data_IF_440704350825
#
_entry.id   IF_440704350825
#
_cell.length_a   1.000
_cell.length_b   1.000
_cell.length_c   1.000
_cell.angle_alpha   90.00
_cell.angle_beta   90.00
_cell.angle_gamma   90.00
#
_symmetry.space_group_name_H-M   'P 1'
#
loop_
_entity.id
_entity.type
_entity.pdbx_description
1 polymer ?
#
# COMPACT_ATOMS: atom_id res chain seq x y z
N UNK A 1 -80.91 52.71 12.54
CA UNK A 1 -79.92 52.98 13.29
C UNK A 1 -78.51 52.31 12.65
N UNK A 2 -78.02 53.17 11.99
CA UNK A 2 -76.44 52.62 11.14
C UNK A 2 -75.51 52.96 12.23
N UNK A 3 -73.90 51.94 12.35
CA UNK A 3 -72.76 52.19 12.99
C UNK A 3 -72.09 52.68 11.97
N UNK A 4 -70.93 53.22 12.52
CA UNK A 4 -70.05 54.05 11.55
C UNK A 4 -68.85 53.33 10.98
N UNK A 5 -68.42 53.03 10.12
CA UNK A 5 -67.25 52.45 9.48
C UNK A 5 -66.55 53.04 10.42
N UNK A 6 -64.79 52.19 10.30
CA UNK A 6 -63.69 52.11 11.04
C UNK A 6 -62.95 53.00 9.97
N UNK A 7 -62.07 54.20 9.24
CA UNK A 7 -61.00 54.71 8.21
C UNK A 7 -60.20 54.02 8.94
N UNK A 8 -59.59 52.66 8.92
CA UNK A 8 -58.14 52.70 9.23
C UNK A 8 -57.42 51.07 9.22
N UNK A 9 -57.60 50.66 7.92
CA UNK A 9 -56.71 49.13 7.21
C UNK A 9 -55.84 49.97 7.14
N UNK A 10 -54.32 49.63 7.20
CA UNK A 10 -53.24 49.53 6.02
C UNK A 10 -53.37 49.12 5.02
N UNK A 11 -53.20 49.79 3.56
CA UNK A 11 -53.10 49.21 2.97
C UNK A 11 -51.58 48.52 2.66
N UNK A 12 -51.61 47.30 2.22
CA UNK A 12 -50.24 46.13 1.67
C UNK A 12 -50.04 46.85 0.65
N UNK A 13 -49.07 47.63 1.29
CA UNK A 13 -47.77 48.16 0.00
C UNK A 13 -46.90 46.79 -0.50
N UNK A 14 -47.37 46.31 -1.60
CA UNK A 14 -46.63 45.17 -2.34
C UNK A 14 -45.17 45.89 -2.64
N UNK A 15 -44.42 45.86 -2.05
CA UNK A 15 -43.39 45.94 -2.07
C UNK A 15 -42.62 44.97 -2.82
N UNK A 16 -42.66 44.79 -3.88
CA UNK A 16 -42.23 44.45 -5.22
C UNK A 16 -41.04 45.18 -5.20
N UNK A 17 -39.65 44.30 -4.41
CA UNK A 17 -38.06 44.87 -4.71
C UNK A 17 -38.11 44.61 -5.80
N UNK A 18 -37.78 45.14 -6.62
CA UNK A 18 -37.12 44.97 -8.19
C UNK A 18 -35.99 43.46 -8.18
N UNK A 19 -36.32 42.44 -8.20
CA UNK A 19 -35.83 40.99 -8.57
C UNK A 19 -34.55 41.86 -10.12
N UNK A 20 -33.27 41.98 -9.55
CA UNK A 20 -32.65 42.07 -10.41
C UNK A 20 -31.92 41.09 -11.15
N UNK A 21 -32.24 41.09 -12.81
CA UNK A 21 -32.32 40.36 -13.41
C UNK A 21 -30.54 39.73 -13.40
N UNK A 22 -30.43 38.86 -12.55
CA UNK A 22 -29.55 37.81 -12.62
C UNK A 22 -29.13 37.20 -14.03
N UNK A 23 -27.83 37.47 -14.45
CA UNK A 23 -27.34 37.07 -15.57
C UNK A 23 -27.90 36.22 -15.85
N UNK A 24 -28.50 35.72 -16.98
CA UNK A 24 -28.62 34.47 -17.94
C UNK A 24 -27.12 33.15 -17.33
N UNK A 25 -27.12 32.25 -16.36
CA UNK A 25 -26.18 31.03 -16.20
C UNK A 25 -25.49 31.34 -14.85
N UNK A 26 -25.76 32.66 -13.93
CA UNK A 26 -25.61 32.30 -12.35
C UNK A 26 -26.40 32.04 -11.48
N UNK A 27 -26.02 31.10 -10.90
CA UNK A 27 -27.22 30.22 -9.59
C UNK A 27 -26.81 30.92 -8.31
N UNK A 28 -27.40 31.58 -7.70
CA UNK A 28 -26.74 31.46 -6.36
C UNK A 28 -26.51 30.82 -5.36
N UNK A 29 -25.38 29.84 -4.85
CA UNK A 29 -25.21 29.21 -3.96
C UNK A 29 -24.70 29.12 -2.68
N UNK A 30 -25.11 28.48 -1.64
CA UNK A 30 -24.31 28.67 -0.60
C UNK A 30 -23.51 28.42 -0.11
N UNK A 31 -22.39 28.94 0.29
CA UNK A 31 -21.06 28.26 0.63
C UNK A 31 -20.90 27.14 1.11
N UNK A 32 -22.13 27.25 2.17
CA UNK A 32 -22.15 25.81 2.95
C UNK A 32 -22.36 25.10 2.11
N UNK A 33 -23.15 24.73 1.26
CA UNK A 33 -23.45 23.92 0.29
C UNK A 33 -22.10 23.81 -0.73
N UNK A 34 -22.18 24.72 -1.29
CA UNK A 34 -20.49 24.63 -2.05
C UNK A 34 -19.97 23.64 -1.30
N UNK A 35 -19.06 23.97 -0.49
CA UNK A 35 -17.78 23.04 0.77
C UNK A 35 -18.31 22.08 1.27
N UNK A 36 -19.69 21.37 1.11
CA UNK A 36 -19.85 20.43 1.51
C UNK A 36 -20.22 19.80 0.05
N UNK A 37 -20.71 19.86 -0.91
CA UNK A 37 -20.17 19.39 -2.77
C UNK A 37 -18.52 19.33 -2.94
N UNK A 38 -18.01 20.20 -2.64
CA UNK A 38 -16.44 20.08 -3.11
C UNK A 38 -15.75 19.35 -2.19
N UNK A 39 -16.24 19.14 -0.88
CA UNK A 39 -15.90 18.35 0.22
C UNK A 39 -15.68 16.56 -0.27
N UNK A 40 -17.19 16.40 -0.63
CA UNK A 40 -17.63 15.06 -0.46
C UNK A 40 -17.12 14.60 -1.95
N UNK A 41 -17.02 15.70 -2.98
CA UNK A 41 -15.99 15.18 -4.61
C UNK A 41 -14.59 15.10 -4.68
N UNK A 42 -14.11 15.68 -3.60
CA UNK A 42 -12.57 15.62 -3.34
C UNK A 42 -12.50 14.09 -2.22
N UNK A 43 -13.20 13.94 -1.49
CA UNK A 43 -13.24 12.48 -0.50
C UNK A 43 -13.80 11.28 -1.65
N UNK A 44 -13.85 11.39 -2.40
CA UNK A 44 -14.90 10.39 -3.58
C UNK A 44 -13.58 10.18 -4.47
N UNK A 45 -12.92 11.11 -5.18
CA UNK A 45 -11.95 11.16 -6.05
C UNK A 45 -10.42 10.53 -4.92
N UNK A 46 -10.21 10.91 -3.66
CA UNK A 46 -9.17 10.50 -2.85
C UNK A 46 -9.59 8.59 -2.59
N UNK A 47 -10.73 8.35 -2.51
CA UNK A 47 -10.91 7.27 -1.77
C UNK A 47 -10.75 6.26 -3.19
N UNK A 48 -11.49 6.67 -5.11
CA UNK A 48 -11.67 5.60 -5.56
C UNK A 48 -10.48 5.60 -6.46
N UNK A 49 -9.88 7.15 -6.83
CA UNK A 49 -8.92 7.40 -8.39
C UNK A 49 -7.80 6.98 -7.49
N UNK A 50 -7.10 7.41 -6.18
CA UNK A 50 -5.74 7.50 -5.16
C UNK A 50 -5.47 6.36 -4.65
N UNK A 51 -6.21 6.44 -3.74
CA UNK A 51 -6.09 5.75 -2.15
C UNK A 51 -5.79 4.50 -2.05
N UNK A 52 -6.99 3.92 -2.74
CA UNK A 52 -7.43 2.53 -2.12
C UNK A 52 -7.14 1.66 -3.80
N UNK A 53 -6.72 0.45 -3.29
CA UNK A 53 -6.30 -0.29 -4.60
C UNK A 53 -7.77 -1.78 -4.94
N UNK A 54 -7.75 -1.71 -6.09
CA UNK A 54 -8.45 -2.21 -6.77
C UNK A 54 -8.30 -4.20 -6.11
N UNK A 55 -9.27 -4.83 -5.80
CA UNK A 55 -9.20 -5.77 -5.50
C UNK A 55 -8.96 -6.91 -5.95
N UNK A 56 -9.40 -6.76 -7.67
CA UNK A 56 -9.31 -7.72 -8.87
C UNK A 56 -7.29 -7.76 -9.09
N UNK A 57 -6.93 -6.44 -9.20
CA UNK A 57 -5.45 -6.70 -9.64
C UNK A 57 -4.72 -5.84 -8.39
N UNK A 58 -5.13 -5.62 -7.22
CA UNK A 58 -4.41 -5.08 -6.02
C UNK A 58 -3.81 -3.72 -6.56
N UNK A 59 -3.96 -3.27 -7.32
CA UNK A 59 -3.09 -1.94 -8.01
C UNK A 59 -4.22 -0.41 -7.52
N UNK A 60 -3.21 0.33 -6.85
CA UNK A 60 -3.85 1.59 -7.20
C UNK A 60 -3.57 2.25 -8.78
N UNK A 61 -4.23 3.41 -8.58
CA UNK A 61 -4.20 4.12 -10.04
C UNK A 61 -3.15 4.38 -10.73
N UNK A 62 -2.45 5.01 -10.08
CA UNK A 62 -0.46 5.38 -10.23
C UNK A 62 -0.02 4.16 -10.32
N UNK A 63 -0.14 3.27 -9.83
CA UNK A 63 0.62 1.67 -10.03
C UNK A 63 0.32 1.72 -11.39
N UNK A 64 -1.02 0.82 -11.99
CA UNK A 64 -1.80 0.70 -13.00
C UNK A 64 -1.31 1.28 -14.18
N UNK A 65 -1.12 2.97 -14.44
CA UNK A 65 -0.66 3.68 -14.96
C UNK A 65 0.74 3.71 -15.73
N UNK A 66 0.92 3.25 -14.52
CA UNK A 66 2.44 2.66 -14.34
C UNK A 66 3.05 1.73 -15.44
N UNK A 67 2.82 0.49 -15.39
CA UNK A 67 2.60 -0.30 -16.01
C UNK A 67 1.91 -0.44 -17.58
N UNK A 68 0.51 -0.26 -17.15
CA UNK A 68 0.27 0.09 -18.57
C UNK A 68 1.19 1.19 -19.66
N UNK A 69 1.99 2.30 -19.08
CA UNK A 69 2.41 2.81 -19.97
C UNK A 69 4.10 2.56 -20.29
N UNK A 70 4.43 1.47 -19.52
CA UNK A 70 5.50 1.49 -19.82
C UNK A 70 5.24 -0.05 -21.01
N UNK A 71 4.12 -0.94 -20.83
CA UNK A 71 3.68 -1.21 -21.56
C UNK A 71 3.40 -1.30 -23.28
N UNK A 72 2.75 -0.11 -23.31
CA UNK A 72 2.71 0.77 -24.51
C UNK A 72 4.27 1.32 -24.79
N UNK A 73 4.75 1.84 -24.12
CA UNK A 73 6.68 1.85 -24.44
C UNK A 73 7.63 0.89 -25.02
N UNK A 74 6.88 -0.50 -24.29
CA UNK A 74 7.47 -1.15 -24.96
C UNK A 74 9.10 -1.59 -23.89
N UNK A 75 8.76 -1.69 -22.84
CA UNK A 75 9.35 -1.45 -21.56
C UNK A 75 9.82 -2.47 -20.50
N UNK A 76 9.67 -3.93 -21.55
CA UNK A 76 9.44 -5.77 -21.16
C UNK A 76 11.07 -5.70 -20.58
N UNK A 77 10.57 -6.75 -19.23
CA UNK A 77 11.86 -7.55 -18.52
C UNK A 77 12.64 -7.79 -19.38
N UNK A 78 12.78 -8.25 -20.72
CA UNK A 78 13.86 -8.19 -22.35
C UNK A 78 14.03 -7.85 -22.70
N UNK A 79 13.74 -6.50 -22.47
CA UNK A 79 14.50 -5.42 -23.10
C UNK A 79 15.06 -4.64 -22.01
N UNK A 80 15.99 -3.46 -23.00
CA UNK A 80 16.68 -2.71 -22.57
C UNK A 80 15.94 -2.30 -21.34
N UNK A 81 17.01 -1.42 -20.36
CA UNK A 81 16.63 -0.51 -19.36
C UNK A 81 15.93 0.52 -20.14
N UNK A 82 15.28 1.57 -19.76
CA UNK A 82 14.98 2.70 -20.04
C UNK A 82 15.24 3.94 -18.51
N UNK A 83 15.70 5.27 -18.60
CA UNK A 83 15.56 6.15 -17.52
C UNK A 83 14.39 6.51 -17.28
N UNK A 84 14.34 6.44 -15.77
CA UNK A 84 13.15 6.49 -15.15
C UNK A 84 12.15 7.83 -15.52
N UNK A 85 13.11 8.82 -15.58
CA UNK A 85 12.37 10.46 -15.74
C UNK A 85 11.22 10.30 -17.25
N UNK A 86 12.06 8.92 -18.43
CA UNK A 86 11.54 9.37 -19.68
C UNK A 86 10.05 8.41 -19.39
N UNK A 87 10.25 7.40 -18.22
CA UNK A 87 8.53 6.39 -17.76
C UNK A 87 7.60 7.42 -17.05
N UNK A 88 8.36 8.75 -16.36
CA UNK A 88 7.70 9.43 -15.50
C UNK A 88 6.85 10.48 -16.52
N UNK A 89 7.58 10.87 -17.72
CA UNK A 89 7.03 11.82 -18.68
C UNK A 89 6.05 11.52 -19.05
N UNK A 90 6.15 9.83 -19.66
CA UNK A 90 5.06 9.03 -20.31
C UNK A 90 3.78 9.28 -19.49
N UNK A 91 3.71 8.20 -18.25
CA UNK A 91 2.75 8.46 -17.60
C UNK A 91 2.07 9.77 -17.29
N UNK A 92 2.99 10.73 -16.92
CA UNK A 92 2.45 12.27 -16.32
C UNK A 92 1.58 12.60 -17.87
N UNK A 93 2.27 12.46 -18.74
CA UNK A 93 1.72 13.53 -20.08
C UNK A 93 0.11 12.41 -20.42
N UNK A 94 -0.08 11.66 -20.42
CA UNK A 94 -0.68 10.85 -20.83
C UNK A 94 -2.03 9.78 -20.02
N UNK A 95 -1.59 10.09 -18.70
CA UNK A 95 -2.89 8.79 -18.04
C UNK A 95 -2.50 9.76 -16.82
N UNK A 96 -1.52 10.31 -15.57
CA UNK A 96 -1.46 10.88 -14.41
C UNK A 96 -0.84 12.33 -14.26
N UNK A 97 -2.04 13.18 -14.10
CA UNK A 97 -1.70 14.80 -14.14
C UNK A 97 -1.73 14.99 -12.72
N UNK A 98 -0.61 14.20 -12.04
CA UNK A 98 0.00 14.99 -10.65
C UNK A 98 1.12 15.36 -10.79
N UNK A 99 1.96 15.51 -10.00
CA UNK A 99 3.61 15.84 -9.97
C UNK A 99 4.12 14.60 -10.25
N UNK A 100 5.57 14.55 -10.68
CA UNK A 100 6.28 13.84 -11.42
C UNK A 100 6.81 13.18 -9.84
N UNK A 101 7.64 13.69 -8.92
CA UNK A 101 8.01 12.72 -7.60
C UNK A 101 7.24 11.96 -7.02
N UNK A 102 5.67 12.01 -6.87
CA UNK A 102 5.18 11.21 -6.98
C UNK A 102 4.89 9.67 -7.66
N UNK A 103 4.80 10.04 -9.10
CA UNK A 103 5.22 9.18 -10.01
C UNK A 103 6.40 8.49 -9.65
N UNK A 104 6.97 9.12 -9.65
CA UNK A 104 8.54 8.23 -9.07
C UNK A 104 9.05 7.73 -8.04
N UNK A 105 8.10 8.27 -7.03
CA UNK A 105 8.12 7.39 -5.52
C UNK A 105 7.40 6.06 -5.43
N UNK A 106 6.00 6.05 -6.34
CA UNK A 106 5.81 4.63 -6.55
C UNK A 106 6.32 3.78 -7.53
N UNK A 107 6.81 4.68 -8.63
CA UNK A 107 7.89 3.70 -9.25
C UNK A 107 8.80 2.95 -8.76
N UNK A 108 9.93 3.73 -7.62
CA UNK A 108 10.54 3.84 -6.77
C UNK A 108 10.22 2.11 -5.66
N UNK A 109 9.17 2.23 -5.05
CA UNK A 109 8.49 1.18 -4.25
C UNK A 109 8.21 -0.09 -4.88
N UNK A 110 7.82 0.20 -6.30
CA UNK A 110 7.79 -0.93 -7.15
C UNK A 110 9.14 -2.10 -7.08
N UNK A 111 10.18 -1.35 -7.28
CA UNK A 111 11.40 -1.84 -7.89
C UNK A 111 12.05 -2.51 -6.35
N UNK A 112 11.86 -1.81 -5.04
CA UNK A 112 11.99 -2.01 -4.00
C UNK A 112 12.14 -3.78 -3.17
N UNK A 113 13.13 -4.47 -3.32
CA UNK A 113 13.12 -6.06 -2.83
C UNK A 113 12.27 -5.62 -1.62
N UNK A 114 12.51 -5.19 -0.93
CA UNK A 114 12.57 -4.20 0.68
C UNK A 114 11.10 -3.95 1.17
N UNK A 115 10.31 -3.63 0.13
CA UNK A 115 9.07 -3.19 0.16
C UNK A 115 8.25 -4.01 -0.51
N UNK A 116 8.43 -4.90 -1.20
CA UNK A 116 7.55 -5.52 -2.27
C UNK A 116 7.87 -7.09 -2.38
N UNK A 117 6.94 -8.03 -1.83
CA UNK A 117 7.32 -9.62 -2.03
C UNK A 117 7.75 -10.09 -3.46
N UNK A 118 6.84 -9.09 -4.35
CA UNK A 118 7.42 -9.71 -5.33
C UNK A 118 7.16 -8.79 -6.54
N UNK A 119 8.45 -8.18 -7.05
CA UNK A 119 8.80 -7.03 -7.26
C UNK A 119 7.98 -7.06 -8.67
N UNK A 120 7.44 -5.75 -9.03
CA UNK A 120 7.18 -5.27 -9.92
C UNK A 120 7.91 -4.78 -11.49
N UNK A 121 8.89 -4.03 -11.01
CA UNK A 121 9.91 -3.26 -11.57
C UNK A 121 11.51 -3.67 -11.44
N UNK A 122 11.91 -3.97 -12.31
CA UNK A 122 13.10 -3.87 -12.92
C UNK A 122 14.25 -2.77 -12.65
N UNK A 123 15.10 -2.29 -11.61
CA UNK A 123 15.39 -0.94 -11.41
C UNK A 123 17.00 -1.62 -11.48
N UNK A 124 17.95 -0.43 -11.97
CA UNK A 124 19.17 -0.03 -12.44
C UNK A 124 19.83 1.38 -11.61
N UNK A 125 20.88 1.33 -10.83
CA UNK A 125 21.18 2.47 -9.69
C UNK A 125 20.62 2.62 -8.74
N UNK A 126 20.41 3.26 -7.83
CA UNK A 126 20.03 3.54 -6.57
C UNK A 126 18.99 3.57 -6.22
N UNK A 127 18.03 3.14 -5.94
CA UNK A 127 16.46 2.96 -5.60
C UNK A 127 16.15 3.03 -3.58
N UNK A 128 16.99 3.51 -3.32
CA UNK A 128 16.82 3.48 -1.61
C UNK A 128 17.18 1.89 -1.16
N UNK A 129 17.45 2.94 0.41
CA UNK A 129 17.69 1.63 1.04
C UNK A 129 16.76 1.46 2.47
N UNK A 130 16.83 0.49 2.84
CA UNK A 130 16.04 -0.15 4.73
C UNK A 130 16.66 0.84 5.56
N UNK A 131 18.15 1.26 5.05
CA UNK A 131 17.84 2.75 5.98
C UNK A 131 17.49 4.16 5.69
N UNK A 132 16.76 3.93 5.33
CA UNK A 132 15.86 5.36 4.69
C UNK A 132 16.77 6.30 3.63
N UNK A 133 17.63 5.41 3.10
CA UNK A 133 18.16 6.62 1.91
C UNK A 133 17.34 6.91 0.66
N UNK A 134 17.11 8.04 0.30
CA UNK A 134 16.44 8.05 -0.51
C UNK A 134 16.60 7.87 -1.74
N UNK A 135 16.00 7.65 -2.91
CA UNK A 135 16.26 6.64 -4.10
C UNK A 135 17.29 7.97 -4.94
N UNK A 136 17.99 8.09 -6.02
CA UNK A 136 18.71 9.05 -6.55
C UNK A 136 17.67 9.35 -7.63
N UNK A 137 17.94 10.66 -7.91
CA UNK A 137 16.91 11.55 -9.39
C UNK A 137 17.04 10.68 -10.28
N UNK A 138 15.70 10.84 -10.75
CA UNK A 138 15.11 9.73 -11.81
C UNK A 138 15.90 10.42 -13.44
N UNK A 139 16.74 11.04 -13.33
CA UNK A 139 17.94 11.26 -14.80
C UNK A 139 18.86 10.14 -14.57
N UNK A 140 19.54 9.78 -13.38
CA UNK A 140 20.27 8.71 -12.86
C UNK A 140 19.82 7.54 -12.71
N UNK A 141 18.72 6.98 -12.37
CA UNK A 141 18.32 5.83 -12.22
C UNK A 141 17.71 5.49 -14.08
N UNK A 142 17.36 3.93 -13.79
CA UNK A 142 16.94 3.34 -15.10
C UNK A 142 16.21 2.33 -14.16
N UNK A 143 14.90 2.02 -15.54
CA UNK A 143 13.88 0.93 -14.51
C UNK A 143 13.56 0.30 -16.01
N UNK A 144 12.68 -0.99 -16.08
CA UNK A 144 11.76 -1.94 -16.89
C UNK A 144 11.14 -2.81 -16.03
N UNK A 145 10.14 -3.22 -16.68
CA UNK A 145 9.15 -4.18 -16.06
C UNK A 145 10.01 -5.54 -15.75
N UNK A 146 9.61 -5.86 -14.64
CA UNK A 146 9.94 -7.01 -14.00
C UNK A 146 8.99 -8.10 -14.63
N UNK A 147 9.67 -9.43 -14.62
CA UNK A 147 8.79 -10.61 -15.29
C UNK A 147 7.45 -10.59 -14.55
N UNK A 148 7.35 -10.59 -13.19
CA UNK A 148 6.07 -10.93 -12.71
C UNK A 148 4.99 -9.78 -12.93
N UNK A 149 5.36 -8.42 -13.19
CA UNK A 149 4.44 -7.19 -13.66
C UNK A 149 4.18 -7.98 -15.01
N UNK A 150 4.64 -8.72 -15.69
CA UNK A 150 3.84 -9.53 -17.10
C UNK A 150 2.82 -10.12 -16.85
N UNK A 151 2.58 -10.83 -15.98
CA UNK A 151 1.93 -11.40 -15.38
C UNK A 151 0.34 -11.15 -15.04
N UNK A 152 0.62 -9.46 -14.59
CA UNK A 152 -0.72 -8.52 -14.59
C UNK A 152 -1.16 -8.19 -15.97
N UNK A 153 -0.79 -8.17 -16.85
CA UNK A 153 -1.02 -7.18 -17.72
C UNK A 153 -1.02 -8.27 -19.18
N UNK A 154 -0.64 -9.34 -19.23
CA UNK A 154 -0.32 -10.46 -20.14
C UNK A 154 -2.36 -10.45 -20.57
N UNK A 155 -2.17 -10.64 -21.77
CA UNK A 155 -3.67 -10.76 -22.32
C UNK A 155 -4.42 -9.09 -22.57
N UNK A 156 -4.42 -8.24 -22.35
CA UNK A 156 -4.33 -7.13 -22.45
C UNK A 156 -5.15 -6.84 -23.40
N UNK A 157 -4.31 -6.81 -24.57
CA UNK A 157 -4.87 -6.43 -25.83
C UNK A 157 -5.99 -7.73 -26.53
N UNK A 158 -6.51 -8.35 -25.84
CA UNK A 158 -7.26 -9.46 -26.02
C UNK A 158 -9.11 -9.03 -25.88
N UNK A 159 -9.09 -7.76 -25.60
CA UNK A 159 -10.57 -7.34 -25.06
C UNK A 159 -10.82 -7.65 -23.52
N UNK A 160 -10.37 -7.89 -22.69
CA UNK A 160 -10.20 -9.20 -21.39
C UNK A 160 -10.66 -8.57 -20.37
N UNK A 161 -10.38 -7.01 -20.97
CA UNK A 161 -10.70 -5.84 -19.30
C UNK A 161 -11.33 -4.47 -20.26
N UNK A 162 -11.75 -3.53 -19.61
CA UNK A 162 -12.85 -2.51 -19.83
C UNK A 162 -11.73 -1.31 -20.13
N UNK A 163 -11.58 -0.41 -21.06
CA UNK A 163 -10.95 0.67 -21.01
C UNK A 163 -12.27 1.96 -20.61
N UNK A 164 -11.30 3.12 -20.25
CA UNK A 164 -11.89 4.40 -20.06
C UNK A 164 -10.80 5.16 -19.86
N UNK A 165 -11.91 6.26 -20.91
CA UNK A 165 -11.07 7.59 -21.14
C UNK A 165 -10.26 8.20 -20.72
N UNK A 166 -8.88 8.67 -20.84
CA UNK A 166 -7.80 9.21 -19.70
C UNK A 166 -8.48 10.64 -19.38
N UNK A 167 -7.40 11.83 -18.43
CA UNK A 167 -8.35 12.94 -18.10
C UNK A 167 -8.37 13.62 -18.88
N UNK A 168 -8.24 13.89 -19.85
CA UNK A 168 -8.51 14.65 -20.83
C UNK A 168 -8.98 14.41 -22.03
N UNK A 169 -9.69 13.08 -22.24
CA UNK A 169 -10.14 12.14 -23.54
C UNK A 169 -9.04 12.21 -24.57
N UNK A 170 -7.87 12.10 -24.15
CA UNK A 170 -6.87 12.02 -25.86
C UNK A 170 -7.05 10.75 -26.05
N UNK A 171 -6.51 9.94 -24.94
CA UNK A 171 -6.57 8.49 -25.09
C UNK A 171 -6.82 7.34 -24.19
N UNK A 172 -7.38 6.21 -23.95
CA UNK A 172 -7.79 5.24 -23.53
C UNK A 172 -6.89 4.57 -22.25
N UNK A 173 -7.43 4.44 -21.17
CA UNK A 173 -6.70 3.52 -20.16
C UNK A 173 -7.66 2.21 -19.56
N UNK A 174 -7.00 1.60 -19.05
CA UNK A 174 -7.46 0.24 -18.68
C UNK A 174 -7.96 0.30 -17.19
N UNK A 175 -9.56 0.38 -16.88
CA UNK A 175 -9.92 0.13 -15.96
C UNK A 175 -9.21 -0.73 -14.71
N UNK A 176 -8.75 -1.51 -15.27
CA UNK A 176 -7.63 -2.53 -14.28
C UNK A 176 -7.30 -3.69 -15.06
N UNK A 177 -6.10 -4.12 -14.66
CA UNK A 177 -5.39 -5.29 -15.52
C UNK A 177 -5.61 -6.59 -15.31
N UNK A 178 -5.69 -7.04 -16.29
CA UNK A 178 -5.58 -8.43 -16.38
C UNK A 178 -5.23 -9.77 -15.33
N UNK A 179 -4.72 -9.45 -14.01
CA UNK A 179 -4.00 -9.78 -13.39
C UNK A 179 -4.12 -11.57 -13.38
N UNK A 180 -2.72 -12.38 -13.28
CA UNK A 180 -2.99 -13.54 -13.53
C UNK A 180 -2.93 -14.49 -12.26
N UNK A 181 -2.23 -13.68 -10.95
CA UNK A 181 -2.36 -13.82 -9.51
C UNK A 181 -2.97 -12.89 -8.91
N UNK A 182 -3.55 -13.00 -7.66
CA UNK A 182 -3.90 -12.15 -6.12
C UNK A 182 -2.96 -11.01 -5.94
N UNK A 183 -2.46 -10.35 -6.52
CA UNK A 183 -1.21 -8.99 -6.45
C UNK A 183 -1.78 -8.43 -5.32
N UNK A 184 -3.07 -8.38 -4.71
CA UNK A 184 -3.23 -7.82 -3.60
C UNK A 184 -2.82 -8.46 -2.10
N UNK A 185 -2.99 -9.86 -2.16
CA UNK A 185 -2.59 -10.60 -1.01
C UNK A 185 -1.02 -10.79 -1.19
N UNK A 186 -0.52 -11.27 -2.06
CA UNK A 186 1.36 -11.27 -2.79
C UNK A 186 1.73 -10.12 -2.35
N UNK A 187 1.39 -8.82 -2.88
CA UNK A 187 2.32 -7.75 -2.50
C UNK A 187 1.76 -6.41 -1.32
N UNK A 188 0.68 -7.02 -1.20
CA UNK A 188 0.05 -6.40 -0.32
C UNK A 188 -0.55 -4.63 -0.64
N UNK A 189 -0.81 -3.72 0.44
CA UNK A 189 -1.04 -2.44 -0.32
C UNK A 189 -1.76 -1.64 1.20
N UNK A 190 -0.70 -0.35 0.63
CA UNK A 190 -1.23 0.46 1.94
C UNK A 190 -1.49 1.90 1.71
N UNK A 191 -2.32 2.57 2.54
CA UNK A 191 -3.27 4.13 1.69
C UNK A 191 -3.87 4.46 2.67
N UNK A 192 -3.31 5.75 2.62
CA UNK A 192 -4.54 6.98 3.25
C UNK A 192 -5.44 7.68 2.46
N UNK A 193 -7.23 7.60 2.62
CA UNK A 193 -7.90 8.24 2.20
C UNK A 193 -8.68 9.23 3.41
N UNK A 194 -9.44 9.89 2.80
CA UNK A 194 -10.84 10.84 3.59
C UNK A 194 -11.36 9.55 4.35
N UNK A 195 -11.29 9.66 6.02
CA UNK A 195 -11.96 8.78 6.66
C UNK A 195 -11.55 7.73 7.00
N UNK A 196 -10.84 7.01 5.96
CA UNK A 196 -10.29 5.40 5.68
C UNK A 196 -8.88 5.43 5.17
N UNK A 197 -8.32 4.05 6.23
CA UNK A 197 -7.07 3.62 5.45
C UNK A 197 -7.40 2.26 5.17
N UNK A 198 -6.17 1.56 4.32
CA UNK A 198 -6.10 0.59 4.12
C UNK A 198 -4.81 -0.07 4.68
N UNK A 199 -4.02 -1.14 4.54
CA UNK A 199 -3.06 -1.91 4.92
C UNK A 199 -3.17 -3.15 4.92
N UNK A 200 -2.65 -3.54 3.86
CA UNK A 200 -2.80 -5.29 3.43
C UNK A 200 -1.32 -5.69 3.33
N UNK A 201 -0.94 -6.54 4.08
CA UNK A 201 -0.17 -7.52 4.72
C UNK A 201 0.08 -8.18 3.34
N UNK A 202 1.48 -8.52 2.61
CA UNK A 202 1.62 -8.93 1.81
C UNK A 202 1.95 -10.45 2.00
N UNK A 203 1.89 -11.73 1.48
CA UNK A 203 1.85 -13.24 1.41
C UNK A 203 2.39 -14.00 0.51
N UNK A 204 2.80 -14.98 0.78
CA UNK A 204 3.53 -16.18 0.23
C UNK A 204 2.83 -16.25 -0.89
N UNK A 205 3.45 -16.42 -2.40
CA UNK A 205 2.73 -16.59 -3.47
C UNK A 205 2.32 -17.62 -4.06
N UNK A 206 3.37 -18.54 -3.65
CA UNK A 206 2.89 -20.37 -3.36
C UNK A 206 1.40 -20.61 -2.48
N UNK A 207 1.32 -20.07 -1.68
CA UNK A 207 0.30 -20.57 -0.59
C UNK A 207 -0.61 -19.62 -1.39
N UNK A 208 -1.01 -18.76 -1.06
CA UNK A 208 -1.93 -17.84 -1.83
C UNK A 208 -2.31 -18.55 -3.19
N UNK A 209 -1.61 -18.87 -4.20
CA UNK A 209 -1.82 -19.74 -5.23
C UNK A 209 -2.45 -21.20 -5.29
N UNK A 210 -2.20 -21.91 -3.71
CA UNK A 210 -2.77 -22.90 -3.34
C UNK A 210 -3.94 -23.04 -3.17
N UNK A 211 -4.37 -21.90 -2.20
CA UNK A 211 -5.55 -21.40 -1.06
C UNK A 211 -6.25 -21.21 -3.01
N UNK A 212 -6.12 -20.15 -3.43
CA UNK A 212 -6.72 -20.21 -5.09
C UNK A 212 -7.02 -21.52 -5.45
N UNK A 213 -6.37 -22.83 -5.57
CA UNK A 213 -6.56 -24.02 -6.13
C UNK A 213 -7.60 -24.86 -5.37
N UNK A 214 -7.53 -24.66 -4.06
CA UNK A 214 -7.93 -25.21 -2.86
C UNK A 214 -9.89 -24.87 -2.80
N UNK A 215 -9.92 -23.52 -3.26
CA UNK A 215 -11.13 -23.01 -3.40
C UNK A 215 -11.86 -23.23 -4.80
N UNK A 216 -11.50 -23.69 -5.54
CA UNK A 216 -11.35 -24.24 -6.93
C UNK A 216 -11.73 -25.24 -6.81
N UNK A 217 -10.96 -26.60 -6.24
CA UNK A 217 -11.01 -27.99 -6.01
C UNK A 217 -12.76 -27.95 -4.74
N UNK A 218 -12.91 -27.02 -3.69
CA UNK A 218 -13.84 -27.33 -3.05
C UNK A 218 -14.38 -26.03 -2.56
N UNK A 219 -15.64 -25.35 -3.32
CA UNK A 219 -16.12 -24.31 -2.82
C UNK A 219 -16.58 -23.95 -1.47
N UNK A 220 -16.75 -24.75 -0.93
CA UNK A 220 -17.27 -24.94 0.14
C UNK A 220 -15.89 -25.43 1.61
N UNK A 221 -14.58 -24.99 0.94
CA UNK A 221 -13.59 -24.67 2.36
C UNK A 221 -13.92 -24.34 3.48
N UNK A 222 -13.27 -24.34 4.74
CA UNK A 222 -13.63 -23.89 5.55
C UNK A 222 -12.57 -22.58 5.84
N UNK A 223 -12.96 -21.72 6.90
CA UNK A 223 -11.72 -20.72 6.69
C UNK A 223 -10.51 -21.23 7.58
N UNK A 224 -10.62 -22.76 8.54
CA UNK A 224 -9.68 -22.98 9.00
C UNK A 224 -8.85 -23.75 8.61
N UNK A 225 -9.04 -24.63 7.24
CA UNK A 225 -8.32 -25.70 6.13
C UNK A 225 -7.85 -24.48 5.55
N UNK A 226 -8.32 -23.07 4.90
CA UNK A 226 -7.69 -22.32 4.21
C UNK A 226 -6.64 -22.09 4.60
N UNK A 227 -6.67 -21.53 6.59
CA UNK A 227 -5.57 -20.48 7.02
C UNK A 227 -4.64 -21.94 7.44
N UNK A 228 -4.66 -23.30 6.88
CA UNK A 228 -3.40 -23.89 7.38
C UNK A 228 -3.27 -23.95 5.64
N UNK A 229 -3.38 -23.55 4.96
CA UNK A 229 -2.88 -23.02 3.30
C UNK A 229 -1.80 -22.14 3.66
N UNK A 230 -2.68 -20.83 3.65
CA UNK A 230 -2.13 -19.68 3.73
C UNK A 230 -2.38 -19.11 5.49
N UNK A 231 -0.70 -19.21 6.06
CA UNK A 231 -0.81 -19.29 7.86
C UNK A 231 -0.71 -18.16 8.23
N UNK A 232 -0.47 -17.31 7.07
CA UNK A 232 -0.17 -15.93 7.69
C UNK A 232 0.33 -15.11 6.51
N UNK A 233 0.97 -13.54 6.89
CA UNK A 233 1.76 -12.56 5.99
C UNK A 233 3.00 -13.42 5.64
N UNK A 234 3.91 -12.64 4.88
CA UNK A 234 5.04 -13.39 4.46
C UNK A 234 5.82 -12.45 4.18
N UNK A 235 6.92 -11.47 5.08
CA UNK A 235 7.06 -10.33 4.94
C UNK A 235 8.47 -10.04 3.72
N UNK A 236 8.51 -9.40 3.27
CA UNK A 236 10.17 -9.31 1.97
C UNK A 236 10.63 -8.76 2.81
N UNK A 237 11.01 -8.47 3.82
CA UNK A 237 11.82 -8.14 5.03
C UNK A 237 12.29 -9.19 5.82
N UNK A 238 11.83 -10.40 6.03
CA UNK A 238 11.32 -11.19 6.93
C UNK A 238 11.17 -11.66 8.17
N UNK A 239 11.87 -11.23 9.41
CA UNK A 239 11.36 -11.54 10.27
C UNK A 239 10.75 -12.03 10.99
N UNK A 240 10.17 -12.39 12.88
CA UNK A 240 9.48 -13.69 12.81
C UNK A 240 7.76 -12.72 13.35
N UNK A 241 6.36 -13.84 12.96
CA UNK A 241 5.08 -13.32 13.85
C UNK A 241 5.26 -13.63 15.10
N UNK A 242 4.33 -13.17 15.88
CA UNK A 242 4.59 -13.67 16.84
C UNK A 242 2.74 -13.75 17.44
N UNK A 243 2.49 -15.52 17.77
CA UNK A 243 1.07 -15.27 18.27
C UNK A 243 0.43 -15.77 17.06
N UNK A 244 -0.94 -15.77 17.15
CA UNK A 244 -1.18 -16.21 15.92
C UNK A 244 -3.07 -16.01 16.21
N UNK A 245 -3.31 -15.07 16.82
CA UNK A 245 -4.70 -14.54 17.26
C UNK A 245 -4.90 -13.20 16.63
N UNK A 246 -4.17 -12.44 16.45
CA UNK A 246 -3.96 -11.63 15.21
C UNK A 246 -4.19 -11.74 13.83
N UNK A 247 -3.09 -12.54 13.15
CA UNK A 247 -3.44 -13.65 11.90
C UNK A 247 -4.93 -13.88 11.42
N UNK A 248 -5.20 -14.67 12.81
CA UNK A 248 -6.76 -15.07 12.37
C UNK A 248 -7.63 -14.22 12.45
N UNK A 249 -7.57 -13.20 13.36
CA UNK A 249 -8.41 -11.96 13.34
C UNK A 249 -8.34 -11.35 11.83
N UNK A 250 -7.50 -11.16 11.31
CA UNK A 250 -7.04 -10.71 9.84
C UNK A 250 -7.63 -11.14 9.09
N UNK A 251 -7.17 -12.97 9.04
CA UNK A 251 -7.75 -13.63 7.95
C UNK A 251 -9.27 -13.59 7.65
N UNK A 252 -10.00 -13.58 8.76
CA UNK A 252 -11.41 -13.90 8.86
C UNK A 252 -12.42 -12.67 8.74
N UNK A 253 -11.46 -11.26 9.33
CA UNK A 253 -12.62 -10.18 9.15
C UNK A 253 -12.24 -8.74 8.56
N UNK A 254 -10.81 -9.35 8.01
CA UNK A 254 -10.18 -8.01 7.34
C UNK A 254 -9.06 -7.19 8.28
N UNK A 255 -9.34 -7.31 9.56
CA UNK A 255 -8.98 -6.22 10.56
C UNK A 255 -8.17 -7.38 11.49
N UNK A 256 -6.85 -7.29 11.98
CA UNK A 256 -5.68 -7.70 12.77
C UNK A 256 -4.86 -6.72 13.09
N UNK A 257 -3.91 -7.54 14.04
CA UNK A 257 -2.28 -6.46 14.70
C UNK A 257 -1.75 -7.65 14.68
N UNK A 258 -0.74 -7.45 13.60
CA UNK A 258 0.14 -8.82 13.51
C UNK A 258 1.73 -8.30 14.18
N UNK A 259 2.10 -9.00 15.18
CA UNK A 259 3.00 -8.94 16.39
C UNK A 259 4.34 -9.37 15.61
N UNK A 260 5.18 -8.18 14.85
CA UNK A 260 6.89 -9.07 13.97
C UNK A 260 7.87 -8.51 14.98
N UNK A 261 8.52 -9.04 15.16
CA UNK A 261 10.14 -9.20 15.80
C UNK A 261 11.09 -9.78 15.13
N UNK A 262 12.13 -9.05 15.14
CA UNK A 262 13.34 -8.75 13.91
C UNK A 262 14.18 -10.71 14.58
N UNK A 263 14.77 -10.91 13.56
CA UNK A 263 15.40 -12.55 13.89
C UNK A 263 16.94 -11.75 14.33
N UNK A 264 17.27 -12.49 15.14
CA UNK A 264 18.03 -12.51 16.03
C UNK A 264 18.73 -13.81 16.46
N UNK A 265 20.37 -13.79 16.87
CA UNK A 265 21.13 -15.08 16.95
C UNK A 265 22.47 -14.65 18.38
N UNK A 266 22.76 -15.14 18.96
CA UNK A 266 23.55 -15.14 19.80
C UNK A 266 25.34 -15.69 19.35
N UNK A 267 26.12 -14.62 19.27
CA UNK A 267 27.17 -14.92 19.03
C UNK A 267 28.45 -14.56 19.54
N UNK A 268 29.35 -15.47 19.77
CA UNK A 268 30.62 -15.23 20.49
C UNK A 268 31.42 -14.81 19.65
N UNK A 269 31.82 -13.22 20.27
CA UNK A 269 32.40 -12.24 19.21
C UNK A 269 33.99 -12.07 19.85
N UNK A 270 34.66 -12.67 21.01
CA UNK A 270 35.84 -12.57 21.41
C UNK A 270 35.47 -13.09 22.85
N UNK A 271 36.60 -13.47 23.29
CA UNK A 271 36.78 -14.87 24.54
C UNK A 271 36.55 -13.72 25.68
N UNK A 272 34.89 -14.83 26.22
CA UNK A 272 34.47 -14.24 27.12
C UNK A 272 33.30 -12.96 26.82
N UNK A 273 32.71 -12.91 25.55
CA UNK A 273 31.95 -11.63 25.15
C UNK A 273 30.98 -12.20 24.18
N UNK A 274 29.67 -11.84 24.42
CA UNK A 274 28.95 -12.15 23.87
C UNK A 274 27.77 -11.23 22.57
N UNK A 275 27.53 -11.43 21.30
CA UNK A 275 27.07 -10.28 21.26
C UNK A 275 25.73 -10.77 19.94
N UNK A 276 24.46 -9.83 20.69
CA UNK A 276 23.22 -10.36 19.86
C UNK A 276 23.09 -9.40 18.38
N UNK A 277 23.36 -10.72 17.33
CA UNK A 277 23.30 -10.17 15.78
C UNK A 277 21.67 -10.30 15.41
N UNK A 278 21.41 -9.37 14.96
CA UNK A 278 20.31 -8.74 14.31
C UNK A 278 20.44 -9.32 12.74
N UNK A 279 19.61 -9.95 12.72
CA UNK A 279 19.53 -10.31 10.62
C UNK A 279 18.74 -9.95 10.00
N UNK A 280 17.47 -9.91 10.50
CA UNK A 280 16.34 -9.26 9.60
C UNK A 280 15.52 -8.29 10.93
N UNK A 281 14.99 -7.43 10.16
CA UNK A 281 14.32 -6.48 10.82
C UNK A 281 13.22 -6.50 10.12
N UNK A 282 11.91 -5.84 11.54
CA UNK A 282 10.85 -6.11 10.71
C UNK A 282 10.40 -5.03 9.42
N UNK A 283 9.14 -5.51 9.32
CA UNK A 283 8.75 -5.08 7.76
C UNK A 283 8.46 -3.75 8.14
N UNK A 284 8.79 -2.90 7.22
CA UNK A 284 8.39 -1.07 7.14
C UNK A 284 9.07 -0.19 8.28
N UNK A 285 10.52 -1.03 8.96
CA UNK A 285 11.05 -0.48 10.13
C UNK A 285 12.54 -0.15 9.19
N UNK A 286 12.93 1.75 9.69
CA UNK A 286 14.40 1.81 9.28
C UNK A 286 15.17 1.38 10.29
N UNK A 287 16.09 0.94 9.34
CA UNK A 287 17.09 -0.19 10.30
C UNK A 287 18.31 0.86 10.75
N UNK A 288 18.72 2.23 10.17
CA UNK A 288 19.50 3.26 10.91
C UNK A 288 18.89 3.87 12.30
N UNK A 289 17.64 3.85 11.70
CA UNK A 289 16.88 4.60 12.93
C UNK A 289 16.14 3.53 14.04
N UNK A 290 16.19 2.48 13.54
CA UNK A 290 16.15 1.50 14.69
C UNK A 290 17.27 1.57 15.72
N UNK A 291 18.37 1.40 15.33
CA UNK A 291 20.10 1.28 15.95
C UNK A 291 20.14 2.55 16.52
N UNK A 292 19.53 3.92 16.15
CA UNK A 292 19.75 4.84 16.79
C UNK A 292 18.80 5.17 18.23
N UNK A 293 17.67 4.56 17.94
CA UNK A 293 16.89 4.31 18.84
C UNK A 293 17.21 2.90 20.14
N UNK A 294 17.92 2.29 19.74
CA UNK A 294 18.80 1.17 20.71
C UNK A 294 19.60 2.15 21.46
N UNK A 295 20.28 2.76 20.79
CA UNK A 295 21.59 3.55 21.21
C UNK A 295 20.76 4.72 22.34
N UNK A 296 19.97 5.52 22.00
CA UNK A 296 19.14 6.44 23.12
C UNK A 296 18.72 5.77 24.32
N UNK A 297 18.19 4.35 23.76
CA UNK A 297 17.50 3.52 25.10
C UNK A 297 18.86 3.02 26.23
N UNK A 298 19.72 3.22 25.55
CA UNK A 298 21.63 2.53 26.28
C UNK A 298 21.88 4.06 27.06
N UNK A 299 21.62 5.17 26.67
CA UNK A 299 21.97 6.45 26.99
C UNK A 299 21.07 6.74 28.20
N UNK A 300 19.83 6.48 27.93
CA UNK A 300 18.65 6.84 28.77
C UNK A 300 18.57 5.65 30.06
N UNK A 301 19.37 4.87 30.08
CA UNK A 301 19.67 3.34 30.84
C UNK A 301 18.14 2.68 31.04
N UNK A 302 17.39 2.90 29.54
CA UNK A 302 16.36 2.35 29.66
C UNK A 302 16.91 0.31 29.26
N UNK A 303 17.80 0.26 28.97
CA UNK A 303 18.31 -0.97 28.33
C UNK A 303 20.08 -0.58 28.92
N UNK A 304 20.57 -1.96 29.81
CA UNK A 304 21.63 -2.39 30.04
C UNK A 304 21.93 -3.27 29.74
N UNK A 305 23.73 -3.15 29.68
CA UNK A 305 24.43 -4.59 29.66
C UNK A 305 24.48 -4.54 28.25
N UNK A 306 24.72 -3.44 27.18
CA UNK A 306 25.34 -3.65 26.16
C UNK A 306 26.87 -2.92 26.27
N UNK A 307 27.54 -2.95 25.61
CA UNK A 307 28.98 -2.40 25.45
C UNK A 307 29.20 -1.45 24.18
N UNK A 308 28.40 -2.43 23.03
CA UNK A 308 28.91 -1.15 21.83
C UNK A 308 27.55 -1.96 20.88
N UNK A 309 27.38 -0.85 20.15
CA UNK A 309 26.20 -1.14 19.02
C UNK A 309 26.97 -0.51 17.46
N UNK A 310 27.15 -1.15 16.81
CA UNK A 310 27.20 -1.29 15.16
C UNK A 310 26.91 -2.15 14.33
N UNK A 311 26.46 -1.17 13.15
CA UNK A 311 25.93 -1.89 11.78
C UNK A 311 26.91 -2.73 11.16
N UNK A 312 27.19 -3.73 10.49
CA UNK A 312 27.98 -4.67 9.92
C UNK A 312 27.63 -5.36 8.50
N UNK A 313 26.12 -4.56 8.19
CA UNK A 313 25.23 -4.45 6.82
C UNK A 313 25.83 -4.85 5.83
N UNK A 314 25.68 -5.55 4.71
CA UNK A 314 26.19 -5.09 3.57
C UNK A 314 25.84 -6.01 2.43
N UNK A 315 25.81 -6.06 1.22
CA UNK A 315 25.08 -6.45 -0.02
C UNK A 315 24.36 -7.73 0.18
N UNK A 316 24.85 -8.88 1.08
CA UNK A 316 24.52 -9.71 1.62
C UNK A 316 23.47 -9.93 2.42
N UNK A 317 23.10 -8.91 3.33
CA UNK A 317 22.07 -9.18 4.20
C UNK A 317 22.54 -7.89 5.23
N UNK A 318 21.88 -7.90 6.32
CA UNK A 318 21.49 -7.54 7.35
C UNK A 318 22.26 -7.67 8.30
N UNK A 319 23.11 -6.92 9.48
CA UNK A 319 23.78 -7.68 10.61
C UNK A 319 24.03 -6.42 11.21
N UNK A 320 23.89 -6.11 12.40
CA UNK A 320 23.83 -5.25 13.16
C UNK A 320 23.99 -5.70 14.72
N UNK A 321 25.21 -5.52 15.13
CA UNK A 321 26.08 -6.01 16.34
C UNK A 321 25.70 -4.92 17.43
N UNK A 322 25.21 -5.99 18.41
CA UNK A 322 24.75 -5.65 19.60
C UNK A 322 26.18 -6.00 20.61
N UNK A 323 27.04 -6.02 20.90
CA UNK A 323 27.99 -6.27 21.76
C UNK A 323 27.84 -6.60 23.30
N UNK A 324 27.67 -7.16 24.05
CA UNK A 324 27.00 -7.11 25.59
C UNK A 324 28.87 -7.06 26.48
N UNK A 325 28.24 -6.19 27.70
CA UNK A 325 29.03 -6.61 28.95
C UNK A 325 29.10 -7.84 29.23
N UNK A 326 30.02 -7.95 29.89
CA UNK A 326 31.03 -9.36 30.58
C UNK A 326 29.75 -9.55 31.44
N UNK A 327 29.22 -9.16 32.51
CA UNK A 327 28.08 -9.72 33.19
C UNK A 327 26.58 -9.34 32.28
N UNK A 328 26.61 -9.34 31.37
CA UNK A 328 24.76 -8.79 31.00
C UNK A 328 24.45 -10.56 30.26
N UNK A 329 23.19 -11.09 30.77
CA UNK A 329 22.34 -11.80 29.90
C UNK A 329 21.99 -11.65 28.96
N UNK A 330 22.27 -12.20 27.84
CA UNK A 330 21.95 -11.99 26.51
C UNK A 330 20.22 -11.97 26.38
N UNK A 331 19.76 -12.92 26.72
CA UNK A 331 18.22 -12.59 26.70
C UNK A 331 17.53 -11.79 27.67
N UNK A 332 18.24 -11.69 28.91
CA UNK A 332 17.56 -9.99 29.53
C UNK A 332 17.70 -9.24 28.52
N UNK A 333 18.85 -8.57 27.82
CA UNK A 333 19.26 -7.47 27.46
C UNK A 333 18.42 -7.66 25.91
N UNK A 334 18.15 -8.86 25.43
CA UNK A 334 17.28 -8.65 24.08
C UNK A 334 16.02 -8.40 24.36
N UNK A 335 14.73 -9.15 25.46
CA UNK A 335 14.02 -8.51 26.03
C UNK A 335 13.50 -7.20 26.57
N UNK A 336 15.12 -6.32 27.02
CA UNK A 336 14.96 -5.16 26.54
C UNK A 336 14.84 -4.20 25.48
N UNK A 337 15.84 -4.60 24.75
CA UNK A 337 15.82 -4.19 23.44
C UNK A 337 14.09 -4.42 22.75
N UNK A 338 13.33 -5.00 22.42
CA UNK A 338 12.37 -5.86 22.13
C UNK A 338 11.52 -4.67 22.79
N UNK A 339 11.40 -4.31 23.94
CA UNK A 339 10.44 -3.46 24.53
C UNK A 339 10.70 -2.04 24.29
N UNK A 340 11.92 -1.84 23.87
CA UNK A 340 12.44 -0.55 24.06
C UNK A 340 12.53 0.31 22.76
N UNK A 341 12.76 -0.37 21.65
CA UNK A 341 12.98 -0.21 19.69
C UNK A 341 11.61 -0.71 19.12
N UNK A 342 11.81 -0.60 18.14
CA UNK A 342 11.12 -0.90 17.08
C UNK A 342 11.57 -2.44 16.24
N UNK A 343 12.78 -3.12 17.23
CA UNK A 343 12.82 -4.64 16.56
C UNK A 343 11.72 -5.58 16.67
N UNK A 344 11.27 -5.13 17.95
CA UNK A 344 9.85 -5.58 18.08
C UNK A 344 8.22 -4.54 17.85
N UNK A 345 8.00 -5.10 16.62
CA UNK A 345 6.34 -3.79 16.27
C UNK A 345 5.51 -4.45 15.88
N UNK A 346 3.91 -3.39 16.03
CA UNK A 346 2.93 -4.44 15.41
C UNK A 346 2.47 -3.77 13.77
N UNK A 347 2.01 -4.70 13.29
CA UNK A 347 1.78 -4.52 11.75
C UNK A 347 -0.38 -4.47 11.76
N UNK A 348 -0.61 -3.47 12.37
CA UNK A 348 -2.04 -3.10 12.30
C UNK A 348 -2.62 -3.28 10.55
N UNK A 349 -3.29 -4.83 10.51
CA UNK A 349 -3.82 -5.16 9.20
C UNK A 349 -5.15 -4.38 9.25
N UNK A 350 -5.57 -3.88 7.78
CA UNK A 350 -7.05 -3.56 7.71
C UNK A 350 -6.97 -3.74 6.00
N UNK A 351 -7.59 -4.53 5.59
CA UNK A 351 -7.92 -5.04 4.48
C UNK A 351 -9.20 -4.65 3.30
N UNK A 352 -8.88 -3.17 3.49
CA UNK A 352 -10.17 -2.46 2.68
C UNK A 352 -9.54 -2.32 1.09
N UNK A 353 -10.52 -2.51 0.36
CA UNK A 353 -9.70 -2.16 -1.18
C UNK A 353 -11.18 -1.86 -1.70
N UNK A 354 -11.43 -1.79 -3.20
CA UNK A 354 -12.12 -1.32 -3.96
C UNK A 354 -12.79 -2.79 -4.40
N UNK A 355 -14.06 -2.89 -4.29
CA UNK A 355 -14.84 -4.00 -5.09
C UNK A 355 -15.90 -3.62 -5.75
N UNK A 356 -16.03 -3.51 -7.14
CA UNK A 356 -16.96 -3.07 -8.12
C UNK A 356 -16.88 -1.43 -7.81
N UNK A 357 -15.83 -0.84 -7.61
CA UNK A 357 -15.73 0.41 -7.46
C UNK A 357 -16.29 1.33 -5.75
N UNK A 358 -16.79 0.13 -4.93
CA UNK A 358 -16.75 0.56 -3.69
C UNK A 358 -15.74 0.12 -2.96
N UNK A 359 -15.73 1.29 -1.94
CA UNK A 359 -14.40 0.60 -0.69
C UNK A 359 -15.06 -0.50 0.13
N UNK A 360 -14.79 -1.57 0.09
CA UNK A 360 -15.08 -3.10 1.35
C UNK A 360 -14.07 -3.25 2.67
N UNK A 361 -14.35 -3.37 3.19
CA UNK A 361 -13.50 -4.24 3.72
C UNK A 361 -13.77 -5.97 3.87
N UNK A 362 -12.34 -6.61 3.16
CA UNK A 362 -12.72 -8.26 3.02
C UNK A 362 -12.10 -8.76 4.06
N UNK A 363 -12.43 -10.12 4.18
CA UNK A 363 -11.56 -11.28 4.44
C UNK A 363 -10.33 -11.35 3.49
N UNK A 364 -9.79 -12.81 3.69
CA UNK A 364 -8.73 -12.98 3.06
C UNK A 364 -9.32 -13.75 1.89
N UNK A 365 -10.71 -15.24 2.70
CA UNK A 365 -11.40 -15.65 1.60
C UNK A 365 -12.00 -14.74 0.57
N UNK A 366 -12.75 -13.69 0.83
CA UNK A 366 -13.38 -12.43 0.34
C UNK A 366 -12.51 -12.08 -1.01
N UNK A 367 -11.37 -12.17 -0.80
CA UNK A 367 -9.87 -11.26 -1.34
C UNK A 367 -9.79 -12.37 -3.08
N UNK A 368 -10.07 -13.45 -2.09
CA UNK A 368 -9.44 -14.97 -3.14
C UNK A 368 -10.78 -15.11 -3.99
N UNK A 369 -11.63 -15.25 -3.16
CA UNK A 369 -13.03 -15.39 -4.38
C UNK A 369 -13.57 -14.28 -5.11
N UNK A 370 -13.17 -12.57 -5.11
CA UNK A 370 -13.15 -11.96 -5.77
C UNK A 370 -12.21 -11.74 -7.13
N UNK A 371 -10.71 -12.30 -6.94
CA UNK A 371 -10.17 -12.62 -7.63
C UNK A 371 -10.33 -13.94 -8.34
N UNK A 372 -10.70 -14.81 -8.21
CA UNK A 372 -11.47 -15.89 -9.25
C UNK A 372 -12.23 -15.60 -10.10
N UNK A 373 -13.21 -15.08 -9.37
CA UNK A 373 -14.86 -14.10 -10.04
C UNK A 373 -14.15 -13.63 -11.28
N UNK A 374 -13.32 -12.61 -10.50
CA UNK A 374 -12.30 -11.69 -11.64
C UNK A 374 -11.71 -12.59 -12.62
N UNK A 375 -11.14 -13.65 -12.66
CA UNK A 375 -9.93 -14.34 -13.37
C UNK A 375 -10.86 -14.97 -14.21
N UNK A 376 -12.18 -15.71 -13.65
CA UNK A 376 -13.24 -16.53 -15.09
C UNK A 376 -13.75 -15.33 -15.97
N UNK A 377 -14.70 -14.45 -15.50
CA UNK A 377 -14.48 -13.35 -16.79
C UNK A 377 -13.41 -12.71 -17.49
N UNK A 378 -11.98 -12.75 -16.94
CA UNK A 378 -11.24 -12.66 -18.00
C UNK A 378 -11.09 -13.57 -19.12
N UNK A 379 -11.21 -14.77 -18.68
CA UNK A 379 -10.99 -16.34 -19.34
C UNK A 379 -11.71 -16.44 -20.26
N UNK A 380 -13.46 -16.33 -19.57
CA UNK A 380 -14.44 -15.74 -20.67
C UNK A 380 -14.47 -14.67 -21.78
N UNK A 381 -13.60 -13.87 -21.36
CA UNK A 381 -13.60 -12.71 -22.76
C UNK A 381 -12.77 -13.24 -23.60
N UNK A 382 -11.63 -13.72 -23.24
CA UNK A 382 -10.18 -14.08 -23.76
C UNK A 382 -11.12 -15.35 -25.17
#
# INVERSE_FOLDING_TARGET
MAEPEDPNSPDDENNNEDANPLEEGILPVTISDEMRKSYLDYAMSVIVSRALPDVRDGLKPVHRRILYAMKEGNYHWNRPYRKSARVVGDVMGKYHPHGDNAIYDAMVRMAQSFSMSLKLLDGQGNFGSMDGDPPAAMRYTEVRMDQASTMLIDDIDKNTIDFQDNYDNSTQEPSVLPAKYPNLLVNGAGGIAVGMATNVPPHNLGEVIDGCLAIIENSEISSDELLEIIPGPDFPTGAQIIGKSGIRSAFETGRGSVVMRGKTSIENVRKDREAIIISEVPYQVNKARMIEQIAEAVKNKNIEGISDLRDESDRVGVRVVVELKRDATPEVVLNQIYKHSPLQTYFGVNMLALNGGRPEQLSTRQILDSFLTFREEVITRR
#
